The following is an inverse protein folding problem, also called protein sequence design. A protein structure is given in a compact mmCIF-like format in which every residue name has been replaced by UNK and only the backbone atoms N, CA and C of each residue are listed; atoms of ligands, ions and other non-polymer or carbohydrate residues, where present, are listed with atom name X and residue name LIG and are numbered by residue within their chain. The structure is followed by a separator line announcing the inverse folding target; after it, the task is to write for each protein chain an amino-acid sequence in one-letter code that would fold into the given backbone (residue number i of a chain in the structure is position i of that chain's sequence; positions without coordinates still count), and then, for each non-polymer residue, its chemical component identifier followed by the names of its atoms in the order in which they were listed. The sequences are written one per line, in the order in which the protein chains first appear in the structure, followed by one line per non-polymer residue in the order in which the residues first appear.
data_IF_559204644908
#
_entry.id   IF_559204644908
#
_cell.length_a   1.000
_cell.length_b   1.000
_cell.length_c   1.000
_cell.angle_alpha   90.00
_cell.angle_beta   90.00
_cell.angle_gamma   90.00
#
_symmetry.space_group_name_H-M   'P 1'
#
loop_
_entity.id
_entity.type
_entity.pdbx_description
1 polymer ?
#
# COMPACT_ATOMS: atom_id res chain seq x y z
N UNK A 1 36.96 50.41 18.08
CA UNK A 1 35.38 50.69 18.23
C UNK A 1 34.94 49.02 17.78
N UNK A 2 34.95 48.19 18.48
CA UNK A 2 34.59 47.14 17.72
C UNK A 2 33.06 47.26 17.79
N UNK A 3 32.45 46.75 16.21
CA UNK A 3 30.49 46.62 15.73
C UNK A 3 30.80 45.64 16.33
N UNK A 4 29.55 45.37 17.38
CA UNK A 4 28.82 44.91 18.05
C UNK A 4 27.73 44.01 16.76
N UNK A 5 28.53 42.93 16.26
CA UNK A 5 27.07 42.57 15.11
C UNK A 5 26.03 42.01 16.16
N UNK A 6 25.06 42.70 15.15
CA UNK A 6 23.70 42.45 15.86
C UNK A 6 23.13 40.83 15.83
N UNK A 7 22.75 40.38 17.16
CA UNK A 7 22.82 38.98 16.95
C UNK A 7 21.32 38.70 16.90
N UNK A 8 20.70 38.01 15.84
CA UNK A 8 19.55 37.92 15.38
C UNK A 8 19.17 36.43 16.14
N UNK A 9 17.64 36.49 16.35
CA UNK A 9 17.10 35.41 17.24
C UNK A 9 15.62 35.44 16.06
N UNK A 10 15.24 33.77 16.06
CA UNK A 10 14.16 33.79 15.20
C UNK A 10 13.21 32.77 16.67
N UNK A 11 12.04 33.30 16.21
CA UNK A 11 11.06 32.99 17.10
C UNK A 11 9.95 32.21 16.20
N UNK A 12 10.08 30.92 16.86
CA UNK A 12 9.24 29.94 15.84
C UNK A 12 8.08 29.52 16.65
N UNK A 13 7.17 29.56 15.53
CA UNK A 13 6.16 29.38 15.89
C UNK A 13 4.72 28.21 14.75
N UNK A 14 3.94 27.60 14.80
CA UNK A 14 3.10 27.14 14.04
C UNK A 14 4.18 26.62 12.49
N UNK A 15 5.46 26.48 13.17
CA UNK A 15 6.30 25.94 11.94
C UNK A 15 6.47 26.71 10.80
N UNK A 16 6.20 27.84 11.31
CA UNK A 16 7.22 29.27 10.40
C UNK A 16 8.00 29.45 11.62
N UNK A 17 8.70 31.19 11.40
CA UNK A 17 9.74 31.94 12.10
C UNK A 17 9.75 33.26 11.87
N UNK A 18 9.73 34.14 13.02
CA UNK A 18 9.95 35.82 12.63
C UNK A 18 11.47 35.97 13.12
N UNK A 19 11.95 37.11 13.09
CA UNK A 19 13.32 37.65 13.18
C UNK A 19 13.33 38.46 14.01
N UNK A 20 13.75 38.57 15.25
CA UNK A 20 14.65 39.84 15.66
C UNK A 20 15.90 39.82 16.03
N UNK A 21 16.08 41.31 16.04
CA UNK A 21 17.83 41.28 16.20
C UNK A 21 17.36 42.08 17.78
N UNK A 22 18.91 41.87 18.54
CA UNK A 22 18.72 41.30 20.21
C UNK A 22 19.31 43.20 20.14
N UNK A 23 18.74 43.87 20.70
CA UNK A 23 19.29 45.20 21.65
C UNK A 23 19.28 44.88 23.06
N UNK A 24 20.10 46.29 23.61
CA UNK A 24 20.05 46.39 24.74
C UNK A 24 18.27 46.43 25.46
N UNK A 25 17.93 45.48 26.27
CA UNK A 25 16.52 46.08 26.74
C UNK A 25 15.30 45.37 26.37
N UNK A 26 15.93 44.30 25.40
CA UNK A 26 14.88 43.29 24.37
C UNK A 26 14.46 42.39 25.41
N UNK A 27 13.10 43.16 25.66
CA UNK A 27 12.22 42.02 26.21
C UNK A 27 11.46 40.65 25.19
N UNK A 28 11.33 39.85 25.42
CA UNK A 28 10.75 38.69 24.51
C UNK A 28 10.04 38.18 25.62
N UNK A 29 8.27 38.94 25.16
CA UNK A 29 6.97 37.77 25.78
C UNK A 29 6.47 37.06 25.32
N UNK A 30 7.16 36.13 25.89
CA UNK A 30 6.35 34.74 25.72
C UNK A 30 4.66 34.70 25.38
N UNK A 31 4.39 35.10 23.85
CA UNK A 31 2.85 34.60 23.91
C UNK A 31 2.29 33.43 23.65
N UNK A 32 1.40 33.20 24.14
CA UNK A 32 0.58 31.59 23.83
C UNK A 32 0.61 31.29 22.05
N UNK A 33 1.44 30.02 22.29
CA UNK A 33 1.32 29.77 20.69
C UNK A 33 3.03 29.73 19.99
N UNK A 34 4.16 30.19 20.69
CA UNK A 34 5.40 30.19 20.67
C UNK A 34 6.05 28.61 20.40
N UNK A 35 5.96 27.66 19.50
CA UNK A 35 7.26 26.54 19.53
C UNK A 35 8.50 26.75 20.27
N UNK A 36 9.19 27.84 19.80
CA UNK A 36 10.68 27.73 20.40
C UNK A 36 11.28 28.99 19.74
N UNK A 37 12.85 29.38 20.60
CA UNK A 37 13.31 30.50 20.09
C UNK A 37 14.73 29.85 19.84
N UNK A 38 15.07 30.35 18.58
CA UNK A 38 16.58 29.97 18.44
C UNK A 38 18.01 30.85 18.33
N UNK A 39 18.99 30.63 18.15
CA UNK A 39 20.03 31.80 17.60
C UNK A 39 20.65 31.57 16.10
N UNK A 40 19.75 30.45 15.76
CA UNK A 40 20.17 29.38 14.48
C UNK A 40 18.87 29.92 13.42
N UNK A 41 19.34 30.08 12.32
CA UNK A 41 17.85 30.15 11.19
C UNK A 41 17.53 28.59 11.27
N UNK A 42 16.32 28.70 11.75
CA UNK A 42 15.55 26.94 11.45
C UNK A 42 15.41 26.98 10.25
N UNK A 43 15.70 25.43 9.93
CA UNK A 43 15.60 24.40 8.54
C UNK A 43 14.05 24.44 8.66
N UNK A 44 13.28 25.28 7.71
CA UNK A 44 11.67 25.04 7.73
C UNK A 44 11.32 24.43 7.17
N UNK A 45 10.68 22.51 7.74
CA UNK A 45 10.33 21.58 6.89
C UNK A 45 8.86 22.45 6.44
N UNK A 46 9.80 21.83 4.61
CA UNK A 46 8.16 22.25 3.62
C UNK A 46 6.87 21.08 3.72
N UNK A 47 6.48 20.74 5.05
CA UNK A 47 5.50 20.23 5.21
C UNK A 47 4.24 20.58 6.22
N UNK A 48 2.88 20.17 5.61
CA UNK A 48 1.76 20.31 6.25
C UNK A 48 2.00 19.39 7.34
N UNK A 49 1.80 19.79 8.57
CA UNK A 49 1.71 18.88 10.04
C UNK A 49 0.59 18.21 10.40
N UNK A 50 0.53 17.71 10.26
CA UNK A 50 -1.33 16.87 11.12
C UNK A 50 -0.71 15.73 11.97
N UNK A 51 -1.59 16.26 13.37
CA UNK A 51 -1.07 15.40 14.88
C UNK A 51 -2.75 15.26 15.47
N UNK A 52 -2.51 13.76 14.96
CA UNK A 52 -4.43 13.06 16.25
C UNK A 52 -3.55 12.99 17.42
N UNK A 53 -4.72 13.44 18.05
CA UNK A 53 -4.83 13.48 19.80
C UNK A 53 -6.43 12.89 20.32
N UNK A 54 -6.75 11.65 20.16
CA UNK A 54 -7.80 10.90 20.27
C UNK A 54 -9.04 11.55 19.39
N UNK A 55 -9.46 12.37 19.99
CA UNK A 55 -11.03 12.78 19.41
C UNK A 55 -11.06 14.18 18.22
N UNK A 56 -9.69 14.96 18.57
CA UNK A 56 -9.01 15.95 17.62
C UNK A 56 -8.07 15.76 16.63
N UNK A 57 -7.81 16.66 16.01
CA UNK A 57 -6.39 16.29 15.31
C UNK A 57 -5.88 18.38 15.45
N UNK A 58 -4.40 18.42 14.81
CA UNK A 58 -4.01 19.29 15.01
C UNK A 58 -3.30 19.48 13.77
N UNK A 59 -3.58 20.52 12.53
CA UNK A 59 -3.01 20.87 11.46
C UNK A 59 -2.63 22.20 11.54
N UNK A 60 -1.11 21.87 10.93
CA UNK A 60 -0.03 23.20 10.82
C UNK A 60 -0.39 23.20 9.55
N UNK A 61 0.02 24.52 8.90
CA UNK A 61 -0.26 25.04 7.65
C UNK A 61 1.26 25.66 7.52
N UNK A 62 2.47 25.53 6.99
CA UNK A 62 2.91 26.47 7.13
C UNK A 62 2.98 27.87 6.71
N UNK A 63 3.11 29.36 6.29
CA UNK A 63 2.46 30.21 5.74
C UNK A 63 3.42 30.27 4.43
N UNK A 64 3.78 29.72 4.12
CA UNK A 64 4.77 29.33 3.02
C UNK A 64 4.29 28.62 1.74
N UNK A 65 3.47 27.67 2.34
CA UNK A 65 2.72 26.65 1.52
C UNK A 65 1.22 27.45 1.40
N UNK A 66 1.41 27.41 -0.03
CA UNK A 66 0.56 28.32 -0.83
C UNK A 66 -0.55 27.18 -1.06
N UNK A 67 -1.82 27.13 -1.38
CA UNK A 67 -2.92 26.73 -1.97
C UNK A 67 -3.60 25.28 -1.34
N UNK A 68 -3.00 25.14 -0.20
CA UNK A 68 -3.76 24.23 1.30
C UNK A 68 -4.54 24.68 1.80
N UNK A 69 -5.33 24.37 2.19
CA UNK A 69 -6.53 24.79 3.65
C UNK A 69 -6.87 23.36 3.97
N UNK A 70 -7.54 23.48 5.40
CA UNK A 70 -7.97 22.57 6.12
C UNK A 70 -9.70 23.19 6.69
N UNK A 71 -10.70 22.25 6.11
CA UNK A 71 -12.13 22.33 6.36
C UNK A 71 -12.38 21.87 7.92
N UNK A 72 -11.62 20.90 8.01
CA UNK A 72 -11.82 19.75 9.12
C UNK A 72 -12.12 20.95 10.68
N UNK A 73 -11.47 21.78 11.29
CA UNK A 73 -10.98 22.55 12.13
C UNK A 73 -10.48 21.47 12.89
N UNK A 74 -10.81 21.57 14.22
CA UNK A 74 -9.68 20.64 15.41
C UNK A 74 -10.60 19.12 15.31
N UNK A 75 -11.18 18.66 14.31
CA UNK A 75 -11.95 17.50 14.20
C UNK A 75 -10.94 16.40 13.46
N UNK A 76 -11.31 15.45 14.65
CA UNK A 76 -10.53 13.73 14.30
C UNK A 76 -10.79 13.85 12.44
N UNK A 77 -11.85 13.93 11.74
CA UNK A 77 -11.65 13.51 10.37
C UNK A 77 -11.24 14.63 10.12
N UNK A 78 -10.66 14.77 9.49
CA UNK A 78 -9.29 15.82 9.02
C UNK A 78 -9.51 16.06 7.34
N UNK A 79 -9.89 17.16 7.03
CA UNK A 79 -9.97 17.45 4.91
C UNK A 79 -9.17 18.26 4.72
N UNK A 80 -8.45 18.14 4.22
CA UNK A 80 -7.22 18.85 3.25
C UNK A 80 -7.63 19.31 1.91
N UNK A 81 -7.74 20.41 1.04
CA UNK A 81 -7.62 20.22 0.25
C UNK A 81 -6.47 21.24 -0.47
N UNK A 82 -6.07 20.64 -1.55
CA UNK A 82 -5.06 21.58 -2.26
C UNK A 82 -5.30 22.05 -3.65
N UNK A 83 -5.45 23.30 -4.11
CA UNK A 83 -5.23 23.69 -5.01
C UNK A 83 -3.56 23.98 -5.93
N UNK A 84 -2.45 23.41 -5.12
CA UNK A 84 -1.33 23.81 -5.34
C UNK A 84 -1.25 22.77 -6.79
N UNK A 85 -0.69 23.36 -8.06
CA UNK A 85 -0.16 22.57 -9.29
C UNK A 85 1.14 22.86 -9.73
N UNK A 86 2.23 22.92 -8.73
CA UNK A 86 3.12 23.31 -9.12
C UNK A 86 4.14 22.55 -8.43
N UNK A 87 4.10 22.68 -6.64
CA UNK A 87 4.69 21.99 -6.09
C UNK A 87 4.31 20.51 -5.31
N UNK A 88 5.26 19.92 -5.14
CA UNK A 88 4.68 18.21 -4.44
C UNK A 88 4.09 18.88 -3.01
N UNK A 89 3.65 19.36 -2.60
CA UNK A 89 3.07 19.05 -1.41
C UNK A 89 3.30 17.82 0.05
N UNK A 90 4.14 17.80 1.01
CA UNK A 90 4.19 16.71 2.09
C UNK A 90 3.37 17.28 3.31
N UNK A 91 2.84 15.92 3.52
CA UNK A 91 1.88 15.69 4.59
C UNK A 91 2.17 14.81 5.80
N UNK A 92 2.87 15.47 6.93
CA UNK A 92 3.68 14.93 8.19
C UNK A 92 2.21 14.24 9.24
N UNK A 93 2.37 13.21 8.84
CA UNK A 93 0.94 12.38 9.56
C UNK A 93 1.47 12.03 10.79
N UNK A 94 1.02 11.79 12.24
CA UNK A 94 1.26 10.89 13.34
C UNK A 94 0.54 11.10 13.94
N UNK A 95 0.56 10.73 15.74
CA UNK A 95 0.08 10.18 16.58
C UNK A 95 -1.37 9.32 16.46
N UNK A 96 -2.73 9.26 17.21
CA UNK A 96 -3.70 8.40 17.17
C UNK A 96 -4.80 9.03 17.46
N UNK A 97 -5.65 8.17 16.53
CA UNK A 97 -7.97 8.36 16.88
C UNK A 97 -8.26 6.93 16.96
N UNK A 98 -8.94 7.13 17.87
CA UNK A 98 -10.03 6.22 17.47
C UNK A 98 -11.21 6.34 16.96
N UNK A 99 -11.28 7.73 16.08
CA UNK A 99 -12.31 8.00 15.35
C UNK A 99 -11.97 9.06 14.46
N UNK A 100 -10.63 8.97 13.87
CA UNK A 100 -10.29 9.56 13.54
C UNK A 100 -9.93 9.06 11.47
N UNK A 101 -9.58 10.02 10.52
CA UNK A 101 -9.24 10.00 9.18
C UNK A 101 -9.10 11.11 8.81
N UNK A 102 -8.25 10.84 7.35
CA UNK A 102 -7.42 11.95 6.38
C UNK A 102 -8.14 11.53 5.35
N UNK A 103 -9.09 12.94 5.09
CA UNK A 103 -9.43 12.65 3.33
C UNK A 103 -8.50 14.47 2.83
N UNK A 104 -7.58 13.66 1.78
CA UNK A 104 -6.53 14.73 0.84
C UNK A 104 -7.48 15.13 -0.50
N UNK A 105 -7.86 16.05 -1.12
CA UNK A 105 -8.49 16.35 -1.90
C UNK A 105 -7.47 16.79 -2.38
N UNK A 106 -6.98 17.19 -3.90
CA UNK A 106 -5.77 17.17 -5.17
C UNK A 106 -5.55 17.21 -6.60
N UNK A 107 -5.09 17.42 -7.02
CA UNK A 107 -5.29 17.74 -8.68
C UNK A 107 -3.22 17.07 -9.04
N UNK A 108 -2.50 17.67 -7.83
CA UNK A 108 -0.90 17.47 -7.91
C UNK A 108 -0.29 16.07 -7.45
N UNK A 109 0.93 15.61 -8.19
CA UNK A 109 1.68 14.36 -6.90
C UNK A 109 1.68 15.47 -5.60
N UNK A 110 1.74 14.39 -4.76
CA UNK A 110 1.97 14.36 -3.16
C UNK A 110 2.60 13.37 -2.36
N UNK A 111 2.89 13.61 -1.00
CA UNK A 111 3.95 13.15 -0.32
C UNK A 111 3.06 13.11 1.01
N UNK A 112 2.77 11.41 1.70
CA UNK A 112 2.25 11.44 2.89
C UNK A 112 3.48 10.75 3.34
N UNK A 113 4.03 11.31 4.45
CA UNK A 113 4.55 11.02 5.30
C UNK A 113 4.23 10.73 6.82
N UNK A 114 4.07 8.95 6.91
CA UNK A 114 3.70 8.62 7.92
C UNK A 114 4.49 8.37 9.10
N UNK A 115 4.73 8.80 10.25
CA UNK A 115 5.29 8.97 11.49
C UNK A 115 4.71 8.26 13.14
N UNK A 116 4.36 7.03 12.81
CA UNK A 116 3.75 6.29 14.03
C UNK A 116 2.16 7.16 14.42
N UNK A 117 1.73 6.66 12.99
CA UNK A 117 0.33 6.90 12.98
C UNK A 117 -0.70 5.99 13.08
N UNK A 118 -1.36 6.37 14.36
CA UNK A 118 -2.43 5.33 14.04
C UNK A 118 -4.00 5.64 14.22
N UNK A 119 -4.79 4.89 13.23
CA UNK A 119 -6.20 5.67 12.98
C UNK A 119 -7.15 4.57 13.12
N UNK A 120 -8.33 4.82 13.55
CA UNK A 120 -9.32 3.45 13.60
C UNK A 120 -10.57 4.52 13.29
N UNK A 121 -10.78 4.49 12.09
CA UNK A 121 -11.81 5.75 11.55
C UNK A 121 -13.43 5.31 11.71
N UNK A 122 -14.35 5.84 12.34
CA UNK A 122 -15.45 5.28 12.89
C UNK A 122 -16.88 5.37 11.56
N UNK A 123 -16.01 5.76 10.49
CA UNK A 123 -17.22 6.20 9.02
C UNK A 123 -17.29 5.97 7.62
N UNK A 124 -15.65 5.70 7.66
CA UNK A 124 -15.11 5.33 6.37
C UNK A 124 -13.73 4.77 6.18
N UNK A 125 -13.21 5.27 5.26
CA UNK A 125 -11.15 4.83 4.80
C UNK A 125 -10.54 6.00 6.09
N UNK A 126 -9.39 5.17 6.63
CA UNK A 126 -8.82 6.40 7.97
C UNK A 126 -7.67 6.77 7.18
N UNK A 127 -7.63 6.69 5.94
CA UNK A 127 -6.70 7.24 4.32
C UNK A 127 -7.16 7.16 3.66
N UNK A 128 -7.86 8.19 2.98
CA UNK A 128 -8.56 8.61 1.61
C UNK A 128 -7.87 10.11 0.71
N UNK A 129 -7.73 9.58 -0.18
CA UNK A 129 -6.71 10.37 -0.96
C UNK A 129 -7.38 10.45 -2.06
N UNK A 130 -7.90 11.54 -2.39
CA UNK A 130 -8.57 11.98 -3.54
C UNK A 130 -8.05 12.71 -4.74
N UNK A 131 -6.97 12.10 -5.00
CA UNK A 131 -5.71 12.57 -5.95
C UNK A 131 -5.89 11.59 -6.80
N UNK A 132 -5.68 12.05 -8.41
CA UNK A 132 -5.22 11.08 -9.39
C UNK A 132 -3.97 11.30 -9.99
N UNK A 133 -2.68 11.74 -9.56
CA UNK A 133 -1.70 12.00 -9.28
C UNK A 133 -1.01 10.73 -8.97
N UNK A 134 0.62 11.08 -8.83
CA UNK A 134 1.45 9.91 -7.89
C UNK A 134 1.21 10.47 -6.52
N UNK A 135 0.86 9.17 -5.54
CA UNK A 135 0.88 9.80 -4.10
C UNK A 135 1.90 8.60 -3.67
N UNK A 136 3.69 9.53 -3.13
CA UNK A 136 4.09 8.88 -2.45
C UNK A 136 4.00 8.81 -0.84
N UNK A 137 3.95 7.22 -0.12
CA UNK A 137 3.66 7.12 0.78
C UNK A 137 4.83 6.90 1.91
N UNK A 138 5.71 7.92 2.68
CA UNK A 138 7.03 7.97 3.24
C UNK A 138 6.64 7.29 4.70
N UNK A 139 7.60 5.89 5.17
CA UNK A 139 7.03 5.33 6.40
C UNK A 139 8.11 5.98 7.20
N UNK A 140 8.08 6.25 8.24
CA UNK A 140 9.73 6.65 8.78
C UNK A 140 10.24 5.75 9.40
N UNK A 141 11.54 5.67 9.36
CA UNK A 141 12.13 4.63 9.73
C UNK A 141 12.14 4.23 11.04
N UNK A 142 11.99 2.83 11.29
CA UNK A 142 11.38 2.24 12.69
C UNK A 142 9.89 2.30 13.24
N UNK A 143 9.28 3.43 12.06
CA UNK A 143 7.92 4.02 12.65
C UNK A 143 6.88 2.54 12.49
N UNK A 144 5.65 2.65 13.37
CA UNK A 144 4.81 1.26 13.06
C UNK A 144 3.22 2.18 13.19
N UNK A 145 3.07 2.27 12.00
CA UNK A 145 1.28 2.76 11.34
C UNK A 145 0.01 2.04 11.11
N UNK A 146 -0.90 2.15 11.96
CA UNK A 146 -1.86 1.57 11.57
C UNK A 146 -3.09 2.20 11.20
N UNK A 147 -4.25 1.23 10.28
CA UNK A 147 -4.92 1.78 10.20
C UNK A 147 -6.21 1.11 10.00
N UNK A 148 -7.33 1.08 10.22
CA UNK A 148 -8.53 0.69 10.54
C UNK A 148 -9.60 0.69 10.36
N UNK A 149 -10.35 0.89 9.49
CA UNK A 149 -11.49 1.22 8.85
C UNK A 149 -13.18 0.94 9.36
N UNK A 150 -13.94 1.11 9.65
CA UNK A 150 -15.06 0.70 9.87
C UNK A 150 -15.71 -0.05 9.49
N UNK A 151 -16.73 -1.31 10.04
CA UNK A 151 -17.61 -2.28 9.37
C UNK A 151 -18.69 -1.55 8.73
N UNK A 152 -19.09 -2.12 7.51
CA UNK A 152 -20.43 -1.58 7.06
C UNK A 152 -20.05 -0.28 6.32
N UNK A 153 -18.82 0.48 6.38
CA UNK A 153 -18.44 1.65 5.47
C UNK A 153 -18.70 1.24 4.06
N UNK A 154 -18.94 2.49 3.22
CA UNK A 154 -19.22 1.81 1.92
C UNK A 154 -17.59 2.59 1.08
N UNK A 155 -16.46 2.31 2.18
CA UNK A 155 -15.27 3.13 1.26
C UNK A 155 -14.77 2.00 0.48
N UNK A 156 -13.90 2.50 -0.03
CA UNK A 156 -13.18 1.30 -1.72
C UNK A 156 -12.42 0.34 -0.99
N UNK A 157 -11.34 1.33 -0.36
CA UNK A 157 -10.27 0.42 0.58
C UNK A 157 -10.23 1.32 2.12
N UNK A 158 -9.71 0.42 3.11
CA UNK A 158 -9.28 1.06 4.23
C UNK A 158 -8.03 2.30 3.49
N UNK A 159 -6.95 2.15 3.22
CA UNK A 159 -6.12 2.83 2.36
C UNK A 159 -6.33 3.14 1.39
N UNK A 160 -6.91 4.65 0.21
CA UNK A 160 -7.42 4.42 -0.93
C UNK A 160 -6.74 5.41 -1.35
N UNK A 161 -6.52 5.88 -2.98
CA UNK A 161 -6.22 6.64 -3.49
C UNK A 161 -6.79 6.26 -4.92
N UNK A 162 -7.00 7.74 -5.58
CA UNK A 162 -7.55 7.32 -7.07
C UNK A 162 -6.13 7.32 -7.96
N UNK A 163 -4.94 7.78 -7.33
CA UNK A 163 -3.93 7.90 -8.77
C UNK A 163 -2.92 6.62 -8.02
N UNK A 164 -1.70 6.69 -8.32
CA UNK A 164 -0.57 6.20 -7.70
C UNK A 164 -0.63 5.88 -6.12
N UNK A 165 -0.20 4.32 -5.98
CA UNK A 165 0.51 4.27 -4.44
C UNK A 165 2.37 3.88 -4.73
N UNK A 166 2.93 4.75 -4.34
CA UNK A 166 4.45 4.16 -4.23
C UNK A 166 4.94 4.27 -2.23
N UNK A 167 5.20 3.39 -2.22
CA UNK A 167 5.06 2.87 -0.50
C UNK A 167 6.73 2.85 -0.63
N UNK A 168 7.14 3.35 0.53
CA UNK A 168 9.06 3.35 0.70
C UNK A 168 8.96 3.80 2.36
N UNK A 169 10.47 3.94 2.79
CA UNK A 169 10.75 4.38 4.01
C UNK A 169 10.89 3.45 4.74
N UNK A 170 11.57 3.16 6.08
CA UNK A 170 11.84 1.85 6.93
C UNK A 170 10.86 1.48 7.92
N UNK A 171 9.55 2.28 7.64
CA UNK A 171 8.64 1.53 8.74
C UNK A 171 8.10 0.51 8.61
N UNK A 172 7.04 0.30 9.32
CA UNK A 172 6.12 -0.73 8.80
C UNK A 172 4.42 -0.07 8.75
N UNK A 173 3.60 -0.36 7.91
CA UNK A 173 2.15 -0.71 7.70
C UNK A 173 1.42 -1.35 8.18
N UNK A 174 0.06 -1.53 9.20
CA UNK A 174 -0.31 -2.52 9.40
C UNK A 174 -1.88 -1.52 9.15
N UNK A 175 -2.66 -2.74 8.07
CA UNK A 175 -3.62 -2.43 7.91
C UNK A 175 -5.10 -3.78 7.71
N UNK A 176 -6.22 -3.07 8.81
CA UNK A 176 -7.11 -3.70 8.52
C UNK A 176 -8.85 -2.86 8.26
N UNK A 177 -8.82 -3.73 6.66
CA UNK A 177 -9.81 -3.48 6.16
C UNK A 177 -11.13 -4.19 6.82
N UNK A 178 -11.86 -3.64 6.98
CA UNK A 178 -13.29 -4.32 7.81
C UNK A 178 -14.50 -3.90 6.83
N UNK A 179 -14.37 -3.07 5.66
CA UNK A 179 -16.09 -2.69 4.98
C UNK A 179 -15.77 -3.56 3.19
N UNK A 180 -14.37 -3.27 2.50
CA UNK A 180 -14.13 -3.71 1.62
C UNK A 180 -12.41 -4.15 1.55
N UNK A 181 -11.66 -3.36 0.56
CA UNK A 181 -10.14 -3.91 0.42
C UNK A 181 -9.29 -3.31 1.62
N UNK A 182 -8.23 -4.05 1.73
CA UNK A 182 -7.60 -3.26 2.78
C UNK A 182 -6.50 -1.99 1.78
N UNK A 183 -5.65 -2.08 0.81
CA UNK A 183 -5.39 -1.20 0.43
C UNK A 183 -5.92 -1.28 -1.03
N UNK A 184 -6.68 0.17 -1.84
CA UNK A 184 -6.72 -0.03 -2.91
C UNK A 184 -6.45 1.19 -3.36
N UNK A 185 -6.04 0.95 -4.71
CA UNK A 185 -5.50 2.40 -6.04
C UNK A 185 -5.82 2.11 -7.04
N UNK A 186 -7.30 3.23 -7.58
CA UNK A 186 -7.26 2.97 -8.81
C UNK A 186 -6.43 2.54 -10.04
N UNK A 187 -5.09 2.91 -10.04
CA UNK A 187 -4.26 2.90 -10.58
C UNK A 187 -3.33 1.93 -10.09
N UNK A 188 -1.80 1.89 -10.30
CA UNK A 188 -0.79 1.48 -9.58
C UNK A 188 -0.38 1.26 -8.98
N UNK A 189 -0.15 0.27 -7.73
CA UNK A 189 0.91 0.44 -6.15
C UNK A 189 2.25 -0.32 -6.27
N UNK A 190 2.96 0.30 -5.59
CA UNK A 190 4.36 -0.06 -5.60
C UNK A 190 5.01 -0.01 -4.42
N UNK A 191 5.72 -1.14 -4.04
CA UNK A 191 6.32 -1.14 -2.59
C UNK A 191 7.58 -1.30 -2.85
N UNK A 192 8.37 -0.44 -2.83
CA UNK A 192 9.87 0.06 -2.71
C UNK A 192 10.89 -0.72 -1.89
N UNK A 193 12.13 -0.91 -2.32
CA UNK A 193 12.83 -1.96 -1.75
C UNK A 193 13.30 -1.16 -0.23
N UNK A 194 12.86 -0.25 -0.34
CA UNK A 194 12.66 0.25 1.78
C UNK A 194 12.06 0.13 2.29
N UNK A 195 10.87 -0.10 2.08
CA UNK A 195 10.02 -0.69 3.08
C UNK A 195 10.05 -2.05 3.68
N UNK A 196 10.24 -1.76 4.97
CA UNK A 196 10.58 -2.98 6.27
C UNK A 196 9.18 -3.63 6.16
N UNK A 197 7.47 -3.74 5.93
CA UNK A 197 7.15 -4.54 6.24
C UNK A 197 5.46 -3.52 5.67
N UNK A 198 4.62 -4.33 4.53
CA UNK A 198 3.14 -4.24 4.87
C UNK A 198 2.59 -5.36 5.50
N UNK A 199 1.60 -5.46 6.12
CA UNK A 199 0.76 -6.32 6.99
C UNK A 199 -0.86 -5.80 6.84
N UNK A 200 -0.89 -6.99 6.10
CA UNK A 200 -2.62 -6.84 5.93
C UNK A 200 -3.67 -7.91 6.90
N UNK A 201 -3.73 -7.36 8.16
CA UNK A 201 -4.45 -7.83 9.28
C UNK A 201 -5.83 -8.66 8.91
N UNK A 202 -6.15 -7.97 8.18
CA UNK A 202 -7.81 -8.12 7.73
C UNK A 202 -8.32 -7.63 6.02
N UNK A 203 -8.85 -8.28 5.21
CA UNK A 203 -9.67 -7.13 4.29
C UNK A 203 -10.91 -8.42 4.03
N UNK A 204 -12.17 -7.15 4.12
CA UNK A 204 -13.56 -7.86 3.55
C UNK A 204 -13.48 -8.24 2.34
N UNK A 205 -13.02 -7.56 1.84
CA UNK A 205 -12.20 -8.05 -0.12
C UNK A 205 -11.12 -8.34 -0.27
N UNK A 206 -10.36 -8.09 -1.64
CA UNK A 206 -8.90 -8.17 -1.57
C UNK A 206 -8.08 -7.28 -0.32
N UNK A 207 -6.89 -8.08 -0.30
CA UNK A 207 -6.19 -7.20 0.59
C UNK A 207 -4.94 -6.25 0.00
N UNK A 208 -4.88 -6.32 -1.25
CA UNK A 208 -4.00 -5.07 -1.91
C UNK A 208 -4.90 -5.35 -3.35
N UNK A 209 -5.99 -4.07 -3.66
CA UNK A 209 -6.23 -4.18 -5.09
C UNK A 209 -6.12 -2.97 -5.98
N UNK A 210 -5.43 -3.23 -7.26
CA UNK A 210 -4.74 -2.11 -8.07
C UNK A 210 -5.48 -2.55 -9.44
N UNK A 211 -5.54 -1.10 -10.08
CA UNK A 211 -6.67 -0.79 -11.11
C UNK A 211 -5.68 -0.91 -12.35
N UNK A 212 -3.82 -0.72 -12.27
CA UNK A 212 -3.44 -1.12 -13.39
C UNK A 212 -2.36 -2.21 -13.17
N UNK A 213 -1.13 -1.85 -11.91
CA UNK A 213 -0.38 -2.67 -11.92
C UNK A 213 0.11 -3.49 -10.58
N UNK A 214 0.05 -4.24 -10.10
CA UNK A 214 1.29 -3.99 -8.55
C UNK A 214 2.36 -4.44 -8.87
N UNK A 215 3.83 -3.40 -8.32
CA UNK A 215 4.72 -3.91 -8.20
C UNK A 215 5.32 -3.89 -7.10
N UNK A 216 6.69 -5.04 -6.69
CA UNK A 216 7.03 -4.80 -5.06
C UNK A 216 8.52 -4.86 -5.70
N UNK A 217 9.74 -4.03 -5.94
CA UNK A 217 10.99 -4.24 -5.81
C UNK A 217 11.48 -4.94 -4.23
N UNK A 218 11.00 -4.99 -3.60
CA UNK A 218 12.04 -5.65 -2.45
C UNK A 218 10.85 -4.94 -0.66
N UNK A 219 11.48 -5.59 0.33
CA UNK A 219 10.18 -5.52 1.65
C UNK A 219 9.78 -6.62 1.88
N UNK A 220 8.84 -6.12 2.27
CA UNK A 220 8.14 -7.31 3.51
C UNK A 220 6.50 -7.65 2.80
N UNK A 221 5.68 -8.18 2.66
CA UNK A 221 4.42 -8.14 2.29
C UNK A 221 3.54 -9.67 2.62
N UNK A 222 3.02 -8.93 4.34
CA UNK A 222 2.41 -10.20 4.90
C UNK A 222 0.74 -10.14 5.00
N UNK A 223 0.19 -11.14 4.14
CA UNK A 223 -1.22 -11.50 4.03
C UNK A 223 -2.00 -12.73 4.54
N UNK A 224 -2.09 -12.68 5.94
CA UNK A 224 -1.89 -13.13 7.02
C UNK A 224 -3.31 -13.95 7.80
N UNK A 225 -4.18 -12.92 7.14
CA UNK A 225 -4.98 -12.75 7.90
C UNK A 225 -6.81 -13.49 6.82
N UNK A 226 -7.86 -13.18 7.68
CA UNK A 226 -8.76 -13.43 6.62
C UNK A 226 -9.34 -12.27 6.02
N UNK A 227 -8.97 -12.24 4.10
CA UNK A 227 -9.50 -12.11 3.35
C UNK A 227 -10.50 -12.74 3.26
N UNK A 228 -11.53 -12.01 2.44
CA UNK A 228 -12.89 -12.67 2.03
C UNK A 228 -12.57 -13.19 0.41
N UNK A 229 -11.55 -12.43 -0.78
CA UNK A 229 -10.98 -12.62 -1.76
C UNK A 229 -9.73 -12.22 -2.07
N UNK A 230 -9.19 -12.46 -3.61
CA UNK A 230 -7.71 -11.87 -3.73
C UNK A 230 -6.87 -11.21 -2.33
N UNK A 231 -5.53 -11.88 -2.83
CA UNK A 231 -4.82 -11.11 -1.59
C UNK A 231 -4.23 -10.19 -2.10
N UNK A 232 -3.78 -10.39 -3.43
CA UNK A 232 -2.65 -9.16 -4.50
C UNK A 232 -3.64 -9.36 -5.11
N UNK A 233 -4.32 -8.20 -6.25
CA UNK A 233 -5.03 -8.37 -7.50
C UNK A 233 -4.78 -7.31 -8.13
N UNK A 234 -4.21 -7.21 -9.61
CA UNK A 234 -4.07 -6.43 -10.42
C UNK A 234 -4.87 -6.82 -11.89
N UNK A 235 -5.84 -5.57 -12.01
CA UNK A 235 -6.70 -5.48 -13.48
C UNK A 235 -6.35 -4.42 -13.96
N UNK A 236 -6.74 -5.02 -14.94
CA UNK A 236 -6.44 -3.69 -16.18
C UNK A 236 -7.78 -2.16 -16.09
N UNK A 237 -7.38 -1.24 -15.63
CA UNK A 237 -8.37 -0.20 -15.79
C UNK A 237 -9.34 0.43 -16.40
N UNK A 238 -10.90 0.11 -16.73
CA UNK A 238 -11.70 0.09 -17.67
C UNK A 238 -11.54 2.04 -17.45
N UNK A 239 -12.49 2.31 -18.49
CA UNK A 239 -13.34 3.50 -19.28
C UNK A 239 -14.70 3.45 -18.70
N UNK A 240 -15.64 4.45 -18.78
CA UNK A 240 -17.16 4.24 -18.43
C UNK A 240 -18.01 3.41 -19.22
N UNK A 241 -17.22 2.84 -20.71
CA UNK A 241 -17.74 2.07 -21.51
C UNK A 241 -17.33 0.26 -21.17
N UNK A 242 -16.44 0.06 -20.07
CA UNK A 242 -15.99 -0.98 -20.04
C UNK A 242 -14.69 -1.20 -20.64
N UNK A 243 -13.98 -0.40 -21.74
CA UNK A 243 -12.96 -0.60 -22.49
C UNK A 243 -11.68 -0.39 -21.80
N UNK A 244 -10.65 -1.44 -22.15
CA UNK A 244 -9.52 -0.94 -21.33
C UNK A 244 -9.32 0.26 -21.55
N UNK A 245 -8.95 1.25 -20.73
CA UNK A 245 -7.75 2.53 -21.25
C UNK A 245 -6.66 2.05 -21.56
N UNK A 246 -6.24 2.87 -23.13
CA UNK A 246 -4.70 2.57 -23.53
C UNK A 246 -3.82 3.24 -23.08
N UNK A 247 -3.42 2.94 -22.16
CA UNK A 247 -2.52 3.69 -20.92
C UNK A 247 -0.96 2.71 -21.07
N UNK A 248 0.36 2.83 -21.24
CA UNK A 248 1.07 1.82 -21.06
C UNK A 248 1.26 1.41 -19.68
N UNK A 249 0.74 2.15 -18.48
CA UNK A 249 1.56 1.36 -17.18
C UNK A 249 -0.32 0.33 -17.28
N UNK A 250 -1.24 0.73 -17.79
CA UNK A 250 -2.33 -0.23 -17.95
C UNK A 250 -2.26 -1.54 -18.21
N UNK A 251 -1.39 -1.84 -17.19
CA UNK A 251 -1.10 -3.47 -17.97
C UNK A 251 -1.72 -4.80 -17.11
N UNK A 252 -2.39 -4.31 -16.32
CA UNK A 252 -3.14 -5.52 -15.51
C UNK A 252 -2.32 -6.31 -14.86
N UNK A 253 -1.00 -6.23 -14.71
CA UNK A 253 0.25 -7.14 -14.48
C UNK A 253 0.89 -7.15 -12.90
N UNK A 254 1.63 -8.04 -12.70
CA UNK A 254 2.18 -7.98 -11.26
C UNK A 254 3.45 -8.41 -11.65
N UNK A 255 4.48 -7.59 -10.90
CA UNK A 255 6.20 -7.29 -10.97
C UNK A 255 6.39 -7.13 -10.22
N UNK A 256 7.76 -8.70 -9.64
CA UNK A 256 7.87 -8.75 -8.48
C UNK A 256 9.85 -8.77 -8.57
N UNK A 257 10.09 -8.12 -8.05
CA UNK A 257 11.75 -7.84 -8.29
C UNK A 257 12.37 -8.39 -6.87
N UNK A 258 11.56 -8.57 -5.86
CA UNK A 258 12.36 -9.03 -4.92
C UNK A 258 11.82 -8.96 -3.55
N UNK A 259 12.24 -9.54 -2.28
CA UNK A 259 11.82 -9.46 -1.28
C UNK A 259 11.06 -10.48 -0.34
N UNK A 260 10.07 -10.55 0.47
CA UNK A 260 9.05 -11.51 0.62
C UNK A 260 7.90 -11.11 0.80
N UNK A 261 7.61 -12.00 -0.07
CA UNK A 261 5.26 -12.24 -0.06
C UNK A 261 5.33 -13.85 0.66
N UNK A 262 4.43 -13.27 1.67
CA UNK A 262 3.86 -13.98 2.69
C UNK A 262 1.78 -14.38 2.94
N UNK A 263 1.16 -15.26 2.42
CA UNK A 263 0.18 -15.10 2.06
C UNK A 263 -0.43 -16.26 2.91
N UNK A 264 -1.34 -16.22 3.97
CA UNK A 264 -2.51 -17.31 3.88
C UNK A 264 -4.00 -17.10 3.46
N UNK A 265 -4.50 -18.25 2.43
CA UNK A 265 -5.86 -18.13 1.98
C UNK A 265 -6.45 -19.61 3.24
N UNK A 266 -6.52 -18.87 4.37
CA UNK A 266 -7.54 -19.75 5.34
C UNK A 266 -9.51 -19.85 5.17
N UNK A 267 -10.09 -18.67 5.11
CA UNK A 267 -11.23 -17.83 5.32
C UNK A 267 -12.00 -17.93 3.74
N UNK A 268 -11.39 -17.97 2.77
CA UNK A 268 -12.16 -17.38 1.36
C UNK A 268 -11.99 -18.12 0.45
N UNK A 269 -13.08 -19.12 0.16
CA UNK A 269 -13.51 -20.04 -0.61
C UNK A 269 -13.33 -19.15 -2.34
N UNK A 270 -12.54 -19.86 -3.10
CA UNK A 270 -11.85 -19.48 -4.75
C UNK A 270 -11.07 -18.40 -4.97
N UNK A 271 -10.34 -17.88 -3.37
CA UNK A 271 -9.47 -16.42 -3.32
C UNK A 271 -8.18 -16.90 -4.06
N UNK A 272 -7.51 -16.15 -4.70
CA UNK A 272 -5.94 -16.41 -5.08
C UNK A 272 -4.86 -15.34 -4.38
N UNK A 273 -3.81 -15.71 -3.62
CA UNK A 273 -2.71 -15.37 -3.58
C UNK A 273 -2.22 -14.11 -4.29
N UNK A 274 -1.96 -14.59 -5.86
CA UNK A 274 -1.62 -13.36 -6.43
C UNK A 274 -2.97 -13.42 -7.90
N UNK A 275 -3.42 -12.58 -8.04
CA UNK A 275 -4.82 -12.22 -9.52
C UNK A 275 -3.84 -11.68 -10.23
N UNK A 276 -3.82 -11.84 -11.64
CA UNK A 276 -3.37 -10.43 -12.35
C UNK A 276 -4.22 -10.72 -14.14
N UNK A 277 -4.83 -9.69 -14.40
CA UNK A 277 -5.77 -10.26 -15.65
C UNK A 277 -4.36 -10.10 -17.06
N UNK A 278 -3.18 -9.34 -16.41
CA UNK A 278 -2.45 -8.82 -17.61
C UNK A 278 -1.21 -9.71 -16.87
N UNK A 279 0.30 -10.18 -17.38
CA UNK A 279 1.29 -10.75 -17.10
C UNK A 279 1.56 -11.06 -15.46
N UNK A 280 2.61 -11.78 -15.15
CA UNK A 280 2.78 -12.15 -13.78
C UNK A 280 4.17 -12.38 -14.05
N UNK A 281 5.47 -11.06 -14.20
CA UNK A 281 6.78 -11.57 -14.18
C UNK A 281 7.39 -11.02 -12.83
N UNK A 282 7.97 -12.46 -12.03
CA UNK A 282 9.11 -13.16 -11.19
C UNK A 282 10.34 -12.65 -11.11
N UNK A 283 11.27 -11.68 -11.03
CA UNK A 283 12.51 -11.45 -11.27
C UNK A 283 13.53 -11.53 -9.78
N UNK A 284 12.96 -11.81 -8.98
CA UNK A 284 13.11 -11.93 -7.81
C UNK A 284 12.48 -12.17 -6.26
N UNK A 285 12.98 -12.45 -5.57
CA UNK A 285 11.86 -12.73 -4.42
C UNK A 285 11.63 -13.80 -3.57
N UNK A 286 11.00 -14.07 -2.12
CA UNK A 286 11.19 -14.96 -1.58
C UNK A 286 9.46 -14.98 -1.39
N UNK A 287 8.38 -16.52 -1.53
CA UNK A 287 7.23 -16.69 -1.69
C UNK A 287 6.75 -18.16 -0.69
N UNK A 288 5.93 -17.82 -0.04
CA UNK A 288 4.88 -18.56 0.90
C UNK A 288 3.47 -18.65 0.47
N UNK A 289 2.84 -19.20 0.27
CA UNK A 289 1.65 -18.91 -0.09
C UNK A 289 0.94 -20.61 0.06
N UNK A 290 0.15 -20.46 1.18
CA UNK A 290 -0.79 -21.18 1.89
C UNK A 290 -2.24 -21.03 1.67
N UNK A 291 -2.66 -21.73 -0.03
CA UNK A 291 -3.66 -22.03 -0.17
C UNK A 291 -4.75 -23.18 0.49
N UNK A 292 -5.26 -22.72 1.60
CA UNK A 292 -6.27 -23.65 2.42
C UNK A 292 -7.26 -23.84 2.21
N UNK A 293 -8.20 -22.47 1.96
CA UNK A 293 -9.88 -22.83 1.56
C UNK A 293 -9.96 -23.48 0.36
N UNK A 294 -11.00 -23.86 0.23
CA UNK A 294 -11.80 -24.88 -0.91
C UNK A 294 -11.93 -23.94 -2.26
N UNK A 295 -11.13 -24.18 -3.61
CA UNK A 295 -11.32 -23.30 -5.04
C UNK A 295 -9.94 -22.59 -4.81
N UNK A 296 -9.10 -22.27 -3.98
CA UNK A 296 -8.07 -21.42 -3.50
C UNK A 296 -7.28 -21.68 -4.64
N UNK A 297 -6.87 -20.86 -5.03
CA UNK A 297 -5.33 -20.54 -6.21
C UNK A 297 -3.69 -19.80 -5.30
N UNK A 298 -2.93 -20.15 -5.45
CA UNK A 298 -1.37 -19.58 -4.62
C UNK A 298 -0.92 -18.41 -5.49
N UNK A 299 -1.64 -18.71 -7.25
CA UNK A 299 -0.82 -17.68 -8.10
C UNK A 299 -1.82 -18.10 -9.52
N UNK A 300 -2.49 -16.55 -10.12
CA UNK A 300 -3.27 -17.30 -11.14
C UNK A 300 -3.12 -15.94 -11.93
N UNK A 301 -3.03 -16.34 -13.20
CA UNK A 301 -2.47 -14.88 -14.54
C UNK A 301 -3.64 -15.44 -15.79
N UNK A 302 -4.40 -14.73 -16.14
CA UNK A 302 -5.37 -14.85 -17.45
C UNK A 302 -4.26 -14.48 -18.48
N UNK A 303 -3.43 -14.04 -18.55
CA UNK A 303 -2.27 -14.01 -19.61
C UNK A 303 -1.09 -14.94 -19.41
N UNK A 304 0.44 -14.21 -19.45
CA UNK A 304 1.16 -15.33 -19.08
C UNK A 304 2.37 -15.08 -17.84
N UNK A 305 3.05 -15.68 -17.61
CA UNK A 305 4.00 -15.89 -16.73
C UNK A 305 5.08 -16.50 -16.62
N UNK A 306 6.41 -15.81 -16.18
CA UNK A 306 7.32 -15.70 -16.18
C UNK A 306 8.41 -15.97 -14.83
N UNK A 307 9.08 -16.64 -14.80
CA UNK A 307 10.09 -16.47 -13.74
C UNK A 307 11.43 -16.63 -13.85
N UNK A 308 12.10 -15.76 -13.05
CA UNK A 308 13.46 -15.51 -13.38
C UNK A 308 14.12 -15.28 -11.75
N UNK A 309 15.47 -14.75 -12.18
CA UNK A 309 16.31 -14.42 -11.05
C UNK A 309 17.06 -13.11 -11.21
N UNK A 310 16.71 -12.55 -12.47
CA UNK A 310 17.70 -11.03 -13.07
C UNK A 310 17.47 -10.25 -11.61
N UNK A 311 16.73 -9.80 -10.99
CA UNK A 311 17.10 -8.70 -9.83
C UNK A 311 17.60 -9.68 -8.34
N UNK A 312 17.13 -10.77 -8.28
CA UNK A 312 17.38 -11.61 -6.99
C UNK A 312 17.19 -13.08 -7.33
N UNK A 313 18.23 -13.73 -6.08
CA UNK A 313 17.50 -15.01 -6.20
C UNK A 313 15.84 -15.76 -5.63
N UNK A 314 15.12 -16.79 -6.67
CA UNK A 314 13.69 -16.27 -6.62
C UNK A 314 13.51 -17.79 -6.00
N UNK A 315 13.04 -17.91 -4.67
CA UNK A 315 12.10 -18.85 -4.49
C UNK A 315 10.60 -18.97 -4.10
N UNK A 316 9.94 -19.55 -4.63
CA UNK A 316 8.34 -19.80 -4.94
C UNK A 316 7.93 -21.22 -3.78
N UNK A 317 7.17 -21.25 -2.94
CA UNK A 317 6.37 -22.51 -2.57
C UNK A 317 5.19 -21.91 -2.20
N UNK A 318 4.13 -23.30 -2.82
CA UNK A 318 2.70 -22.88 -2.44
C UNK A 318 2.53 -24.25 -2.31
N UNK A 319 1.62 -24.11 -1.27
CA UNK A 319 0.72 -24.97 -0.26
C UNK A 319 -0.65 -24.85 -1.01
N UNK A 320 -1.22 -26.23 -1.90
CA UNK A 320 -2.50 -26.17 -2.41
C UNK A 320 -3.17 -27.07 -1.25
N UNK A 321 -3.85 -26.95 -0.34
CA UNK A 321 -4.16 -27.77 0.64
C UNK A 321 -6.07 -27.81 0.59
N UNK A 322 -6.39 -26.89 0.08
CA UNK A 322 -8.11 -27.29 -0.37
C UNK A 322 -8.26 -27.90 -1.66
N UNK A 323 -9.89 -28.25 -1.09
CA UNK A 323 -10.49 -29.21 -2.17
C UNK A 323 -11.07 -28.05 -3.51
N UNK A 324 -12.46 -28.58 -4.31
CA UNK A 324 -13.35 -28.18 -4.95
C UNK A 324 -14.41 -26.60 -4.15
N UNK A 325 -14.46 -26.06 -4.18
CA UNK A 325 -15.37 -25.50 -4.09
C UNK A 325 -16.30 -25.15 -5.68
N UNK A 326 -17.79 -24.76 -5.41
CA UNK A 326 -18.37 -24.29 -6.68
C UNK A 326 -19.38 -23.30 -6.06
N UNK A 327 -19.07 -22.22 -6.84
CA UNK A 327 -19.39 -20.77 -6.81
C UNK A 327 -20.62 -20.70 -7.70
N UNK A 328 -21.70 -19.36 -7.11
CA UNK A 328 -22.92 -19.35 -7.89
C UNK A 328 -22.55 -19.43 -9.57
N UNK A 329 -22.15 -18.66 -10.19
CA UNK A 329 -21.68 -17.92 -11.25
C UNK A 329 -20.99 -18.67 -11.98
N UNK A 330 -20.66 -20.21 -11.56
CA UNK A 330 -20.58 -21.31 -12.40
C UNK A 330 -20.44 -22.42 -11.75
N UNK A 331 -21.58 -22.64 -11.27
CA UNK A 331 -21.99 -24.10 -10.84
C UNK A 331 -21.97 -25.25 -11.53
N UNK A 332 -21.77 -24.66 -13.03
CA UNK A 332 -21.48 -25.94 -13.85
C UNK A 332 -19.94 -26.53 -13.88
N UNK A 333 -18.77 -25.59 -13.33
CA UNK A 333 -17.56 -26.20 -13.76
C UNK A 333 -17.13 -25.63 -12.43
N UNK A 334 -16.93 -26.62 -11.51
CA UNK A 334 -16.54 -26.33 -10.11
C UNK A 334 -15.03 -25.91 -9.89
N UNK A 335 -14.41 -24.77 -9.38
CA UNK A 335 -13.57 -24.20 -9.25
C UNK A 335 -12.45 -24.81 -8.16
N UNK A 336 -11.67 -25.95 -8.90
CA UNK A 336 -10.15 -26.52 -7.66
C UNK A 336 -9.14 -25.58 -7.25
N UNK A 337 -9.05 -26.39 -6.02
CA UNK A 337 -7.74 -25.80 -5.19
C UNK A 337 -6.31 -25.65 -6.38
N UNK A 338 -5.60 -25.34 -6.48
CA UNK A 338 -4.56 -24.99 -7.51
C UNK A 338 -3.15 -24.45 -6.84
N UNK A 339 -2.25 -24.87 -6.76
CA UNK A 339 -0.49 -24.41 -6.88
C UNK A 339 -0.59 -22.64 -7.98
N UNK A 340 -0.87 -23.21 -8.99
CA UNK A 340 -0.19 -21.93 -10.04
C UNK A 340 -1.40 -22.62 -11.11
N UNK A 341 -2.07 -21.50 -11.88
CA UNK A 341 -2.96 -21.08 -12.81
C UNK A 341 -2.00 -20.25 -13.60
N UNK A 342 -1.86 -20.86 -14.84
CA UNK A 342 -1.93 -20.05 -16.34
C UNK A 342 -2.71 -19.91 -17.35
N UNK A 343 -2.83 -19.13 -17.62
CA UNK A 343 -4.33 -19.32 -18.59
C UNK A 343 -3.54 -19.19 -20.47
N UNK A 344 -2.13 -18.49 -20.33
CA UNK A 344 -1.19 -17.84 -21.45
C UNK A 344 0.41 -19.01 -20.98
N UNK A 345 1.24 -18.45 -21.16
CA UNK A 345 2.27 -19.39 -21.46
C UNK A 345 3.42 -19.19 -20.06
N UNK A 346 3.59 -20.57 -19.50
CA UNK A 346 4.51 -20.32 -18.28
C UNK A 346 5.90 -20.75 -18.93
N UNK A 347 6.94 -19.80 -18.34
CA UNK A 347 8.75 -19.78 -18.63
C UNK A 347 8.80 -19.66 -17.51
N UNK A 348 9.59 -20.41 -17.21
CA UNK A 348 10.81 -21.00 -16.06
C UNK A 348 11.84 -20.68 -16.69
N UNK A 349 13.15 -19.24 -16.44
CA UNK A 349 14.38 -19.34 -16.88
C UNK A 349 15.44 -19.56 -15.29
N UNK A 350 15.00 -19.13 -14.28
CA UNK A 350 15.84 -19.59 -12.83
C UNK A 350 15.08 -19.70 -11.90
N UNK A 351 15.13 -20.05 -10.50
CA UNK A 351 14.65 -19.96 -9.50
C UNK A 351 14.37 -21.24 -8.85
N UNK A 352 13.45 -21.64 -8.09
CA UNK A 352 13.12 -22.67 -7.23
C UNK A 352 11.73 -22.23 -7.29
N UNK A 353 10.80 -23.50 -7.97
CA UNK A 353 9.32 -23.11 -7.74
C UNK A 353 9.34 -24.75 -6.97
N UNK A 354 8.23 -24.85 -5.74
CA UNK A 354 7.96 -25.55 -4.96
C UNK A 354 5.96 -25.49 -4.70
N UNK A 355 5.36 -26.42 -5.58
CA UNK A 355 4.06 -26.39 -5.20
C UNK A 355 3.41 -27.71 -4.59
N UNK A 356 3.31 -27.85 -3.15
CA UNK A 356 2.68 -29.10 -2.54
C UNK A 356 1.13 -28.95 -2.72
N UNK A 357 0.84 -30.44 -3.35
CA UNK A 357 -0.72 -30.44 -3.72
C UNK A 357 -0.91 -31.46 -2.67
N UNK A 358 -1.81 -31.21 -1.64
CA UNK A 358 -2.18 -32.33 -0.51
C UNK A 358 -3.47 -32.06 -0.23
N UNK A 359 -4.07 -31.61 -1.00
CA UNK A 359 -6.23 -31.42 -1.26
C UNK A 359 -6.56 -32.15 -1.85
N UNK A 360 -7.25 -32.64 -1.51
CA UNK A 360 -8.11 -34.06 -2.59
C UNK A 360 -8.29 -33.33 -3.57
N UNK A 361 -8.66 -33.36 -5.27
CA UNK A 361 -8.08 -33.35 -5.93
C UNK A 361 -7.85 -32.33 -6.37
N UNK A 362 -7.11 -31.43 -6.03
CA UNK A 362 -6.19 -30.29 -5.91
C UNK A 362 -5.42 -30.37 -7.14
N UNK A 363 -5.38 -29.18 -7.64
CA UNK A 363 -3.86 -29.48 -8.68
C UNK A 363 -2.60 -28.72 -8.40
N UNK A 364 -1.40 -29.23 -8.99
CA UNK A 364 -0.44 -28.35 -8.85
C UNK A 364 0.10 -27.36 -9.83
N UNK A 365 -0.03 -27.28 -11.35
CA UNK A 365 0.42 -26.73 -12.50
C UNK A 365 -0.33 -26.75 -13.18
N UNK A 366 -1.02 -25.67 -13.95
CA UNK A 366 -2.23 -25.69 -14.76
C UNK A 366 -1.80 -24.68 -15.65
N UNK A 367 -1.57 -24.86 -16.81
CA UNK A 367 -0.58 -24.19 -18.02
C UNK A 367 -2.19 -24.31 -19.05
N UNK A 368 -2.45 -23.15 -19.44
CA UNK A 368 -3.47 -23.16 -20.72
C UNK A 368 -2.46 -23.07 -22.11
N UNK A 369 -1.56 -22.08 -22.12
CA UNK A 369 -0.40 -22.54 -23.49
C UNK A 369 0.84 -23.38 -22.99
N UNK A 370 1.90 -22.91 -23.49
CA UNK A 370 2.93 -23.44 -23.33
C UNK A 370 3.73 -23.19 -22.32
N UNK A 371 4.36 -24.70 -21.87
CA UNK A 371 5.33 -24.37 -20.53
C UNK A 371 6.50 -24.84 -21.17
N UNK A 372 7.44 -23.75 -20.82
CA UNK A 372 9.17 -23.98 -21.06
C UNK A 372 9.88 -23.34 -19.98
N UNK A 373 10.64 -24.63 -19.70
CA UNK A 373 11.66 -24.92 -18.64
C UNK A 373 12.78 -24.66 -19.74
N UNK A 374 13.68 -23.29 -19.40
CA UNK A 374 15.17 -23.03 -19.34
C UNK A 374 16.29 -23.29 -18.60
N UNK A 375 15.52 -23.08 -17.43
CA UNK A 375 16.70 -23.04 -16.07
C UNK A 375 15.78 -23.03 -14.96
N UNK A 376 16.56 -23.87 -13.97
CA UNK A 376 15.98 -23.80 -12.18
C UNK A 376 15.44 -24.82 -12.08
N UNK A 377 14.56 -25.07 -11.17
CA UNK A 377 13.54 -26.60 -10.91
C UNK A 377 12.56 -25.60 -10.13
N UNK A 378 11.37 -26.95 -10.95
CA UNK A 378 10.12 -27.11 -10.61
C UNK A 378 9.74 -28.06 -10.35
N UNK A 379 8.93 -28.37 -8.69
CA UNK A 379 8.80 -29.18 -8.10
C UNK A 379 7.27 -29.38 -8.05
N UNK A 380 5.89 -30.25 -8.40
CA UNK A 380 5.17 -30.23 -7.85
C UNK A 380 4.79 -31.30 -7.64
N UNK A 381 4.38 -31.75 -6.31
CA UNK A 381 4.45 -33.02 -5.27
C UNK A 381 3.13 -32.77 -4.87
N UNK A 382 2.85 -34.36 -5.25
CA UNK A 382 1.05 -34.88 -4.97
C UNK A 382 1.11 -35.97 -4.15
N UNK A 383 0.18 -35.82 -2.60
CA UNK A 383 0.58 -36.84 -2.03
C UNK A 383 -0.45 -37.58 -2.52
N UNK A 384 0.25 -38.89 -2.34
CA UNK A 384 -0.53 -40.01 -3.09
C UNK A 384 -1.17 -40.87 -2.28
N UNK A 385 -1.58 -40.30 -1.14
CA UNK A 385 -2.64 -41.02 -0.52
C UNK A 385 -3.76 -40.43 -0.39
N UNK A 386 -4.53 -39.44 -1.42
CA UNK A 386 -5.94 -39.18 -1.71
C UNK A 386 -5.87 -39.52 -2.91
#
# INVERSE_FOLDING_TARGET
MATSMAQTIYVCKDGDYTTREIAEGLELSLTEGIDSITFRQPVMEKAVKITFQEDKASVVIPSFIEGVTCSSGTSSDVVLTSTNLTDEIIYRVSGSSRAGSLTINGDYKLTVALDGVSLTSAKGAPLNIQCGKRIAVVMADGSVNNFTDAAGGTNKACVYTKGHFEFSGAGTLNVTGNANHAIASKEYCQIKRSVKAVNILKAANDAIHCGQYFQMNGGEVNITSTTTNDAIQAEYELDDNDAIIQDPENTGGIVIKGGSVNILLANAEDAKGLKAEGNIDITGGTFIIDAVSNGTRGMQTDANMTISEADAPTTITVNAKGTKCTVAEDAADPHNCMGIKVDGNLTVNAGTVTVYNTGKKAKGIKVGGTYTLNGGTVNAVVDSAQ
#
